data_IF_828769960622
#
_entry.id   IF_828769960622
#
_cell.length_a   1.000
_cell.length_b   1.000
_cell.length_c   1.000
_cell.angle_alpha   90.00
_cell.angle_beta   90.00
_cell.angle_gamma   90.00
#
_symmetry.space_group_name_H-M   'P 1'
#
loop_
_entity.id
_entity.type
_entity.pdbx_description
1 polymer ?
#
# COMPACT_ATOMS: atom_id res chain seq x y z
N UNK A 1 -15.35 4.87 -44.41
CA UNK A 1 -14.99 3.76 -43.58
C UNK A 1 -13.65 4.53 -42.50
N UNK A 2 -13.84 5.43 -41.52
CA UNK A 2 -14.51 4.76 -40.08
C UNK A 2 -13.58 4.10 -39.54
N UNK A 3 -12.97 4.27 -38.83
CA UNK A 3 -12.28 5.66 -37.74
C UNK A 3 -10.89 5.00 -36.41
N UNK A 4 -9.62 5.66 -36.61
CA UNK A 4 -8.71 5.15 -35.92
C UNK A 4 -9.41 5.96 -34.85
N UNK A 5 -9.40 5.99 -33.69
CA UNK A 5 -9.47 6.66 -32.33
C UNK A 5 -8.06 6.85 -32.07
N UNK A 6 -7.33 8.30 -31.40
CA UNK A 6 -6.11 7.98 -31.24
C UNK A 6 -6.86 7.99 -29.41
N UNK A 7 -5.33 7.03 -29.59
CA UNK A 7 -5.30 7.31 -27.37
C UNK A 7 -4.22 7.86 -26.99
N UNK A 8 -5.18 8.80 -26.06
CA UNK A 8 -4.09 9.98 -25.63
C UNK A 8 -3.03 9.33 -24.55
N UNK A 9 -2.27 9.78 -24.42
CA UNK A 9 -1.05 8.81 -23.49
C UNK A 9 -1.32 10.00 -21.99
N UNK A 10 -2.00 9.26 -20.99
CA UNK A 10 -2.00 9.79 -19.12
C UNK A 10 -0.96 9.50 -19.24
N UNK A 11 0.03 10.25 -19.03
CA UNK A 11 1.25 9.93 -18.22
C UNK A 11 1.16 9.67 -16.82
N UNK A 12 1.78 8.34 -16.33
CA UNK A 12 1.74 7.47 -14.88
C UNK A 12 3.51 8.65 -14.32
N UNK A 13 2.77 9.64 -13.17
CA UNK A 13 3.63 10.26 -12.33
C UNK A 13 3.81 9.56 -11.43
N UNK A 14 2.51 9.04 -10.59
CA UNK A 14 2.73 8.17 -9.46
C UNK A 14 3.66 7.18 -8.67
N UNK A 15 4.72 6.46 -9.39
CA UNK A 15 5.60 5.43 -9.06
C UNK A 15 7.06 6.05 -8.54
N UNK A 16 7.06 7.76 -8.33
CA UNK A 16 8.34 8.10 -7.83
C UNK A 16 8.10 8.14 -6.32
N UNK A 17 7.13 7.85 -5.76
CA UNK A 17 7.09 8.26 -3.75
C UNK A 17 7.55 6.85 -3.11
N UNK A 18 8.18 6.18 -3.80
CA UNK A 18 8.77 4.85 -2.86
C UNK A 18 10.54 4.99 -2.72
N UNK A 19 10.89 5.87 -2.55
CA UNK A 19 12.27 6.08 -2.93
C UNK A 19 12.95 7.11 -1.45
N UNK A 20 12.72 7.53 -0.43
CA UNK A 20 13.37 7.97 0.69
C UNK A 20 13.11 7.50 2.10
N UNK A 21 13.37 6.00 2.31
CA UNK A 21 14.14 5.46 3.89
C UNK A 21 15.05 4.76 2.86
N UNK A 22 16.18 4.95 2.53
CA UNK A 22 17.84 4.29 2.93
C UNK A 22 18.56 4.86 2.28
N UNK A 23 19.99 5.63 2.43
CA UNK A 23 20.90 5.68 2.25
C UNK A 23 22.05 6.98 2.66
N UNK A 24 21.57 7.14 4.00
CA UNK A 24 22.70 8.16 4.50
C UNK A 24 24.15 7.40 4.38
N UNK A 25 25.28 8.35 3.99
CA UNK A 25 26.30 7.79 4.58
C UNK A 25 26.86 8.30 6.25
N UNK A 26 27.66 6.39 6.85
CA UNK A 26 27.86 7.07 8.28
C UNK A 26 27.98 8.82 8.78
N UNK A 27 27.78 9.03 9.47
CA UNK A 27 27.93 10.51 10.49
C UNK A 27 27.60 10.06 11.56
N UNK A 28 28.96 10.06 12.27
CA UNK A 28 29.06 10.21 14.08
C UNK A 28 27.77 11.42 14.80
N UNK A 29 27.44 10.63 15.70
CA UNK A 29 26.51 11.20 16.95
C UNK A 29 26.10 12.70 16.73
N UNK A 30 24.80 12.90 17.56
CA UNK A 30 24.08 14.22 18.10
C UNK A 30 23.38 14.91 17.06
N UNK A 31 22.36 14.48 16.49
CA UNK A 31 21.10 14.81 16.21
C UNK A 31 19.92 14.41 16.53
N UNK A 32 19.27 13.90 17.45
CA UNK A 32 17.86 14.43 17.57
C UNK A 32 16.82 15.35 17.13
N UNK A 33 16.45 15.54 15.90
CA UNK A 33 15.06 15.85 15.53
C UNK A 33 14.90 15.44 14.17
N UNK A 34 13.37 15.19 14.30
CA UNK A 34 12.81 14.11 13.96
C UNK A 34 13.15 14.47 12.17
N UNK A 35 13.58 13.06 11.35
CA UNK A 35 14.57 13.15 9.97
C UNK A 35 13.32 13.46 8.91
N UNK A 36 13.41 14.67 8.77
CA UNK A 36 13.02 15.27 7.08
C UNK A 36 13.36 14.53 5.79
N UNK A 37 12.38 14.08 5.35
CA UNK A 37 12.83 12.59 4.05
C UNK A 37 12.05 13.71 2.74
N UNK A 38 13.41 14.33 2.24
CA UNK A 38 13.54 14.70 0.88
C UNK A 38 13.24 13.80 -0.17
N UNK A 39 12.76 13.45 -0.78
CA UNK A 39 12.76 12.99 -2.50
C UNK A 39 12.68 14.05 -3.77
N UNK A 40 13.19 13.99 -4.70
CA UNK A 40 12.94 14.66 -5.60
C UNK A 40 13.23 13.47 -7.00
N UNK A 41 12.58 13.36 -7.72
CA UNK A 41 12.39 12.19 -9.18
C UNK A 41 11.01 13.02 -10.35
N UNK A 42 11.57 12.98 -11.37
CA UNK A 42 10.84 13.15 -12.17
C UNK A 42 9.68 14.40 -12.25
N UNK A 43 10.43 15.21 -11.59
CA UNK A 43 9.30 17.06 -12.17
C UNK A 43 8.53 17.24 -10.47
N UNK A 44 8.25 15.77 -9.56
CA UNK A 44 8.03 15.88 -8.68
C UNK A 44 8.49 16.04 -7.19
N UNK A 45 8.43 16.38 -6.17
CA UNK A 45 8.99 16.49 -4.86
C UNK A 45 8.17 16.24 -3.73
N UNK A 46 8.19 15.84 -2.77
CA UNK A 46 7.44 15.07 -1.66
C UNK A 46 8.34 15.64 -0.26
N UNK A 47 7.73 16.05 1.00
CA UNK A 47 8.34 16.39 2.06
C UNK A 47 6.94 15.99 3.25
N UNK A 48 7.85 14.72 4.33
CA UNK A 48 6.40 14.11 5.27
C UNK A 48 7.15 14.21 6.75
N UNK A 49 6.20 14.60 7.59
CA UNK A 49 6.73 14.40 8.89
C UNK A 49 5.42 13.82 9.68
N UNK A 50 5.14 13.28 10.85
CA UNK A 50 4.54 12.79 11.12
C UNK A 50 2.92 13.68 11.16
N UNK A 51 3.38 15.33 11.65
CA UNK A 51 2.17 16.16 11.18
C UNK A 51 2.02 16.75 10.78
N UNK A 52 3.33 17.11 9.55
CA UNK A 52 2.81 17.84 8.29
C UNK A 52 3.17 16.93 6.90
N UNK A 53 2.72 17.36 5.75
CA UNK A 53 3.13 16.17 4.53
C UNK A 53 3.48 17.52 3.62
N UNK A 54 3.99 17.42 2.70
CA UNK A 54 4.12 18.83 1.04
C UNK A 54 4.30 18.02 0.31
N UNK A 55 3.18 17.91 -1.02
CA UNK A 55 3.77 17.36 -2.37
C UNK A 55 3.54 18.37 -3.23
N UNK A 56 4.48 18.08 -4.47
CA UNK A 56 4.71 19.17 -4.93
C UNK A 56 5.20 18.02 -6.54
N UNK A 57 4.26 19.02 -7.62
CA UNK A 57 4.26 18.27 -9.26
C UNK A 57 4.97 19.61 -10.17
N UNK A 58 5.84 19.36 -11.05
CA UNK A 58 5.98 20.32 -12.13
C UNK A 58 5.06 19.69 -13.32
N UNK A 59 3.92 20.65 -13.99
CA UNK A 59 3.45 20.45 -15.42
C UNK A 59 3.71 21.18 -16.33
N UNK A 60 4.59 20.71 -17.08
CA UNK A 60 5.18 21.51 -18.45
C UNK A 60 4.61 21.91 -19.34
N UNK A 61 3.46 20.77 -19.64
CA UNK A 61 2.67 20.85 -20.89
C UNK A 61 1.26 21.48 -20.73
N UNK A 62 1.28 22.11 -20.07
CA UNK A 62 -0.14 22.99 -20.29
C UNK A 62 -0.01 24.35 -20.43
N UNK A 63 -0.93 24.47 -21.51
CA UNK A 63 -0.93 25.43 -22.89
C UNK A 63 -1.55 26.25 -22.33
N UNK A 64 -1.46 27.38 -22.08
CA UNK A 64 -1.98 28.87 -21.11
C UNK A 64 -3.23 29.16 -21.96
N UNK A 65 -3.74 28.26 -23.11
CA UNK A 65 -4.97 28.55 -23.71
C UNK A 65 -5.95 27.36 -23.64
N UNK A 66 -5.25 26.20 -22.68
CA UNK A 66 -6.41 25.29 -22.57
C UNK A 66 -7.41 25.30 -20.98
N UNK A 67 -6.53 26.71 -20.32
CA UNK A 67 -7.12 26.86 -18.95
C UNK A 67 -7.56 28.25 -18.78
N UNK A 68 -8.60 28.71 -18.13
CA UNK A 68 -8.83 29.89 -17.57
C UNK A 68 -7.53 30.54 -16.75
N UNK A 69 -7.44 32.23 -16.62
CA UNK A 69 -6.82 32.58 -15.79
C UNK A 69 -7.41 32.15 -14.52
N UNK A 70 -6.86 31.85 -13.33
CA UNK A 70 -7.21 31.66 -12.23
C UNK A 70 -8.28 32.83 -11.10
N UNK A 71 -9.12 32.66 -10.67
CA UNK A 71 -9.58 33.84 -10.76
C UNK A 71 -8.89 34.15 -8.44
N UNK A 72 -9.28 35.80 -8.69
CA UNK A 72 -8.79 36.06 -7.30
C UNK A 72 -9.47 35.53 -6.21
N UNK A 73 -8.96 35.33 -4.75
CA UNK A 73 -8.71 34.47 -3.53
C UNK A 73 -10.46 34.76 -2.86
N UNK A 74 -10.78 35.53 -3.16
CA UNK A 74 -12.31 36.32 -2.46
C UNK A 74 -13.35 34.85 -3.33
N UNK A 75 -12.89 34.90 -5.05
CA UNK A 75 -13.96 33.98 -5.57
C UNK A 75 -13.48 32.75 -4.95
N UNK A 76 -12.67 32.36 -4.70
CA UNK A 76 -12.65 30.77 -4.39
C UNK A 76 -13.33 30.42 -3.05
N UNK A 77 -13.95 31.57 -1.89
CA UNK A 77 -14.56 31.01 -0.97
C UNK A 77 -16.01 30.81 -1.89
N UNK A 78 -16.21 31.31 -2.70
CA UNK A 78 -17.38 30.57 -3.60
C UNK A 78 -17.77 29.46 -3.85
N UNK A 79 -16.63 28.76 -3.76
CA UNK A 79 -16.09 27.54 -4.86
C UNK A 79 -17.11 26.88 -4.12
N UNK A 80 -17.64 25.60 -4.77
CA UNK A 80 -18.83 24.40 -4.12
C UNK A 80 -18.53 23.12 -5.21
N UNK A 81 -18.88 22.14 -4.45
CA UNK A 81 -18.55 21.06 -4.74
C UNK A 81 -19.68 20.06 -5.03
N UNK A 82 -20.16 19.34 -6.45
CA UNK A 82 -21.51 18.72 -6.46
C UNK A 82 -20.61 16.98 -6.18
N UNK A 83 -20.99 16.42 -4.81
CA UNK A 83 -19.99 15.31 -4.85
C UNK A 83 -21.44 14.59 -5.51
N UNK A 84 -20.33 13.35 -6.39
CA UNK A 84 -21.20 12.02 -6.72
C UNK A 84 -21.50 10.91 -5.49
N UNK A 85 -22.24 10.03 -5.97
CA UNK A 85 -22.16 8.44 -5.23
C UNK A 85 -20.51 8.02 -5.21
N UNK A 86 -20.44 7.50 -4.16
CA UNK A 86 -18.84 6.71 -4.22
C UNK A 86 -18.73 5.63 -4.52
N UNK A 87 -17.78 5.36 -5.23
CA UNK A 87 -17.92 3.85 -5.71
C UNK A 87 -16.81 2.76 -5.30
N UNK A 88 -16.99 1.19 -5.25
CA UNK A 88 -15.79 0.69 -5.03
C UNK A 88 -15.09 -0.01 -5.76
N UNK A 89 -14.10 -0.21 -6.09
CA UNK A 89 -13.61 -1.37 -7.34
C UNK A 89 -14.19 -2.50 -7.18
N UNK A 90 -13.79 -3.59 -7.38
CA UNK A 90 -14.26 -5.13 -7.77
C UNK A 90 -14.03 -5.88 -6.44
N UNK A 91 -12.73 -4.95 -5.57
CA UNK A 91 -12.19 -6.45 -4.32
C UNK A 91 -12.74 -5.13 -3.10
N UNK A 92 -13.52 -4.09 -3.24
CA UNK A 92 -13.87 -3.09 -2.06
C UNK A 92 -12.82 -2.90 -1.19
N UNK A 93 -11.35 -2.75 -2.22
CA UNK A 93 -10.39 -2.19 -1.37
C UNK A 93 -10.17 0.08 -1.59
N UNK A 94 -10.87 -0.10 -2.91
CA UNK A 94 -10.30 1.53 -3.40
C UNK A 94 -11.84 1.61 -3.23
N UNK A 95 -12.21 3.13 -3.27
CA UNK A 95 -13.05 4.06 -3.19
C UNK A 95 -13.14 5.02 -3.92
N UNK A 96 -13.37 5.48 -5.43
CA UNK A 96 -13.21 6.48 -6.28
C UNK A 96 -14.73 7.51 -5.71
N UNK A 97 -13.94 8.56 -5.05
CA UNK A 97 -15.03 9.78 -5.02
C UNK A 97 -14.66 10.79 -6.46
N UNK A 98 -15.67 11.46 -7.10
CA UNK A 98 -16.13 12.11 -8.31
C UNK A 98 -17.15 13.35 -7.21
N UNK A 99 -16.41 14.12 -8.04
CA UNK A 99 -17.17 15.65 -7.49
C UNK A 99 -16.67 17.00 -9.07
N UNK A 100 -17.77 17.53 -8.92
CA UNK A 100 -17.89 19.00 -9.70
C UNK A 100 -17.51 20.41 -9.09
N UNK A 101 -16.81 20.97 -9.75
CA UNK A 101 -16.26 22.31 -8.84
C UNK A 101 -16.77 23.05 -9.32
N UNK A 102 -17.70 24.19 -8.92
CA UNK A 102 -18.01 25.35 -9.71
C UNK A 102 -17.82 26.58 -8.47
N UNK A 103 -18.27 27.59 -9.21
CA UNK A 103 -18.30 28.72 -8.49
C UNK A 103 -19.79 29.17 -8.51
N UNK A 104 -20.74 29.86 -7.27
CA UNK A 104 -21.59 30.64 -7.70
C UNK A 104 -21.41 32.00 -8.33
N UNK A 105 -21.80 32.12 -9.01
CA UNK A 105 -22.17 33.50 -9.78
C UNK A 105 -23.05 34.40 -8.84
N UNK A 106 -22.47 34.95 -8.39
CA UNK A 106 -23.30 36.41 -7.43
C UNK A 106 -25.28 36.94 -8.07
N UNK A 107 -24.71 37.25 -9.14
CA UNK A 107 -25.82 37.78 -10.22
C UNK A 107 -26.85 36.73 -10.79
N UNK A 108 -27.01 35.42 -10.97
CA UNK A 108 -27.78 34.72 -11.80
C UNK A 108 -28.09 33.30 -11.40
N UNK A 109 -27.77 32.75 -9.83
CA UNK A 109 -27.54 31.85 -9.34
C UNK A 109 -27.33 30.69 -10.44
N UNK A 110 -26.53 30.75 -11.10
CA UNK A 110 -25.48 30.05 -12.17
C UNK A 110 -24.68 29.29 -11.59
N UNK A 111 -24.01 28.51 -11.81
CA UNK A 111 -23.03 27.34 -10.81
C UNK A 111 -21.56 27.33 -12.32
N UNK A 112 -20.80 28.24 -12.08
CA UNK A 112 -20.03 28.24 -13.88
C UNK A 112 -18.59 27.16 -12.81
N UNK A 113 -18.49 26.11 -13.65
CA UNK A 113 -17.55 24.80 -13.82
C UNK A 113 -16.00 25.84 -13.38
N UNK A 114 -15.30 25.26 -12.43
CA UNK A 114 -13.90 25.56 -12.08
C UNK A 114 -13.15 24.72 -13.66
N UNK A 115 -12.86 26.39 -14.65
CA UNK A 115 -12.46 25.71 -15.81
C UNK A 115 -10.59 26.42 -15.49
N UNK A 116 -10.39 26.88 -14.53
CA UNK A 116 -8.92 27.03 -14.39
C UNK A 116 -8.03 25.87 -14.03
N UNK A 117 -6.86 25.77 -13.96
CA UNK A 117 -5.58 24.76 -13.69
C UNK A 117 -5.55 24.73 -12.22
N UNK A 118 -6.50 23.29 -11.58
CA UNK A 118 -6.51 23.27 -9.86
C UNK A 118 -6.01 22.35 -9.93
N UNK A 119 -5.02 22.11 -8.85
CA UNK A 119 -4.81 21.18 -7.70
C UNK A 119 -5.62 20.68 -6.63
N UNK A 120 -6.09 19.74 -6.27
CA UNK A 120 -6.95 19.47 -5.16
C UNK A 120 -6.72 18.54 -4.13
N UNK A 121 -6.95 18.03 -2.92
CA UNK A 121 -6.82 17.13 -2.13
C UNK A 121 -7.70 16.89 -1.77
N UNK A 122 -8.44 15.46 -1.66
CA UNK A 122 -9.95 15.39 -0.61
C UNK A 122 -9.14 14.40 0.43
N UNK A 123 -9.94 15.21 1.66
CA UNK A 123 -9.89 14.67 2.69
C UNK A 123 -10.94 13.47 3.03
N UNK A 124 -10.66 12.49 3.73
CA UNK A 124 -11.46 11.43 4.13
C UNK A 124 -11.55 11.49 5.70
N UNK A 125 -12.35 11.18 6.46
CA UNK A 125 -12.40 10.71 7.62
C UNK A 125 -11.73 8.94 7.71
N UNK A 126 -10.87 8.98 8.88
CA UNK A 126 -10.16 7.59 8.45
C UNK A 126 -11.08 6.73 9.04
N UNK A 127 -12.34 7.06 9.92
CA UNK A 127 -13.26 6.11 10.75
C UNK A 127 -14.84 6.64 10.70
N UNK A 128 -15.70 5.42 10.18
CA UNK A 128 -16.77 6.12 9.89
C UNK A 128 -17.51 6.36 10.89
N UNK A 129 -18.72 7.40 10.36
CA UNK A 129 -19.01 8.29 11.63
C UNK A 129 -18.47 9.75 11.77
N UNK A 130 -17.00 9.53 12.09
CA UNK A 130 -16.22 10.53 12.29
C UNK A 130 -16.74 11.81 11.83
N UNK A 131 -16.58 12.93 12.58
CA UNK A 131 -16.13 14.40 12.04
C UNK A 131 -14.89 15.12 12.10
N UNK A 132 -13.81 15.08 11.46
CA UNK A 132 -12.35 15.58 11.94
C UNK A 132 -13.01 17.02 11.82
N UNK A 133 -12.24 17.92 12.38
CA UNK A 133 -12.00 19.39 11.98
C UNK A 133 -11.18 19.93 10.74
N UNK A 134 -11.14 20.12 9.47
CA UNK A 134 -10.15 20.31 8.67
C UNK A 134 -10.07 21.97 8.48
N UNK A 135 -10.71 22.97 9.48
CA UNK A 135 -10.36 24.49 9.15
C UNK A 135 -8.99 24.86 9.46
N UNK A 136 -8.08 24.07 9.49
CA UNK A 136 -6.87 24.28 9.63
C UNK A 136 -5.63 23.33 8.86
N UNK A 137 -6.41 22.47 8.41
CA UNK A 137 -5.92 21.17 7.54
C UNK A 137 -6.41 19.72 8.22
N UNK A 138 -5.85 18.89 7.90
CA UNK A 138 -6.27 17.39 8.10
C UNK A 138 -4.93 16.78 9.16
N UNK A 139 -5.47 16.27 10.32
CA UNK A 139 -4.52 15.64 11.21
C UNK A 139 -4.39 14.06 10.24
N UNK A 140 -2.84 13.70 10.28
CA UNK A 140 -2.57 12.05 9.52
C UNK A 140 -3.74 10.93 10.92
N UNK A 141 -3.60 11.15 11.98
CA UNK A 141 -3.94 10.55 12.81
C UNK A 141 -5.45 9.89 12.43
N UNK A 142 -6.60 10.83 12.37
CA UNK A 142 -7.48 11.03 11.73
C UNK A 142 -8.43 10.77 10.47
N UNK A 143 -7.40 11.23 9.31
CA UNK A 143 -7.68 11.56 8.12
C UNK A 143 -6.85 10.64 7.06
N UNK A 144 -7.82 10.49 5.84
CA UNK A 144 -6.70 9.25 4.75
C UNK A 144 -6.63 10.76 3.62
N UNK A 145 -6.32 10.93 2.73
CA UNK A 145 -6.20 11.87 1.19
C UNK A 145 -6.16 10.98 0.16
N UNK A 146 -6.24 11.75 -0.90
CA UNK A 146 -5.94 11.32 -2.11
C UNK A 146 -5.73 12.75 -2.85
N UNK A 147 -4.92 12.94 -3.97
CA UNK A 147 -4.72 14.58 -4.73
C UNK A 147 -4.87 14.12 -6.14
N UNK A 148 -5.10 15.34 -6.62
CA UNK A 148 -5.92 15.30 -8.15
C UNK A 148 -5.20 16.24 -8.77
N UNK A 149 -5.79 17.02 -10.09
CA UNK A 149 -5.91 17.77 -10.75
C UNK A 149 -7.25 17.90 -11.29
N UNK A 150 -8.53 18.99 -11.04
CA UNK A 150 -9.56 19.32 -11.75
C UNK A 150 -8.99 19.07 -13.46
N UNK A 151 -10.15 18.47 -13.72
CA UNK A 151 -11.10 18.64 -15.47
C UNK A 151 -10.82 20.22 -15.64
N UNK A 152 -10.74 20.76 -16.68
CA UNK A 152 -11.60 22.19 -17.33
C UNK A 152 -12.65 21.74 -16.99
N UNK A 153 -13.29 20.87 -17.37
CA UNK A 153 -15.03 21.12 -17.09
C UNK A 153 -15.35 21.09 -15.30
N UNK A 154 -13.83 21.35 -14.44
CA UNK A 154 -14.52 21.27 -13.09
C UNK A 154 -14.03 20.15 -12.33
N UNK A 155 -14.67 18.74 -13.53
CA UNK A 155 -14.67 17.49 -13.14
C UNK A 155 -13.36 17.12 -12.48
N UNK A 156 -13.52 16.04 -10.85
CA UNK A 156 -12.91 15.78 -10.09
C UNK A 156 -12.46 14.02 -9.99
N UNK A 157 -11.33 13.35 -9.74
CA UNK A 157 -12.29 11.57 -9.64
C UNK A 157 -10.51 11.75 -8.51
N UNK A 158 -11.02 10.95 -7.84
CA UNK A 158 -10.12 10.69 -6.77
C UNK A 158 -10.17 9.47 -6.22
N UNK A 159 -8.75 8.58 -5.77
CA UNK A 159 -9.34 7.11 -5.60
C UNK A 159 -8.32 7.10 -4.14
N UNK A 160 -9.47 6.86 -3.17
CA UNK A 160 -8.89 6.48 -1.64
C UNK A 160 -8.27 4.77 -1.71
N UNK A 161 -7.41 4.76 -0.76
CA UNK A 161 -7.81 3.36 -0.34
C UNK A 161 -8.14 3.07 0.91
N UNK A 162 -9.23 2.50 1.22
CA UNK A 162 -10.00 2.07 1.92
C UNK A 162 -9.62 0.89 3.28
N UNK A 163 -8.19 0.42 3.22
CA UNK A 163 -7.12 -0.43 3.66
C UNK A 163 -6.55 0.87 4.63
N UNK A 164 -6.69 1.79 4.41
CA UNK A 164 -5.96 3.00 5.48
C UNK A 164 -7.08 3.81 6.35
N UNK A 165 -8.20 2.93 6.26
CA UNK A 165 -9.30 3.48 6.96
C UNK A 165 -9.55 2.60 8.12
N UNK A 166 -10.48 2.69 8.59
CA UNK A 166 -11.42 1.53 9.80
C UNK A 166 -12.69 1.47 8.82
N UNK A 167 -12.78 1.17 7.63
CA UNK A 167 -13.90 0.59 6.71
C UNK A 167 -13.99 -0.94 6.94
N UNK A 168 -15.55 -1.09 7.67
CA UNK A 168 -16.04 -2.37 7.18
C UNK A 168 -16.81 -3.28 6.00
N UNK A 169 -16.00 -3.78 5.18
CA UNK A 169 -16.42 -4.12 3.77
C UNK A 169 -17.51 -4.63 3.54
N UNK A 170 -18.31 -5.31 5.06
CA UNK A 170 -19.82 -5.42 4.82
C UNK A 170 -20.82 -4.87 4.88
N UNK A 171 -20.78 -3.93 5.42
CA UNK A 171 -22.20 -2.25 5.33
C UNK A 171 -21.87 -1.17 5.24
N UNK A 172 -22.86 -0.57 4.19
CA UNK A 172 -23.05 1.12 3.73
C UNK A 172 -22.05 1.57 5.25
N UNK A 173 -21.48 2.53 4.95
CA UNK A 173 -20.65 3.72 6.44
C UNK A 173 -20.67 4.80 5.68
N UNK A 174 -20.94 5.62 6.40
CA UNK A 174 -21.30 7.24 6.37
C UNK A 174 -19.63 7.79 6.77
N UNK A 175 -19.11 8.54 5.73
CA UNK A 175 -18.44 9.13 6.01
C UNK A 175 -17.89 10.92 5.69
N UNK A 176 -17.14 11.25 6.73
CA UNK A 176 -17.09 12.99 6.53
C UNK A 176 -16.25 13.02 5.41
N UNK A 177 -16.10 13.80 4.14
CA UNK A 177 -15.04 13.96 3.26
C UNK A 177 -15.04 15.45 3.16
N UNK A 178 -14.27 16.24 2.36
CA UNK A 178 -13.70 17.54 2.15
C UNK A 178 -12.77 17.63 1.30
N UNK A 179 -13.11 19.01 0.95
CA UNK A 179 -11.74 19.12 -0.55
C UNK A 179 -10.70 20.02 -0.23
N UNK A 180 -9.76 20.40 -0.29
CA UNK A 180 -8.35 21.52 0.24
C UNK A 180 -7.98 21.87 -1.56
N UNK A 181 -8.03 23.28 -1.69
CA UNK A 181 -7.31 23.62 -3.01
C UNK A 181 -5.76 23.65 -2.77
N UNK A 182 -4.46 22.85 -3.44
CA UNK A 182 -3.70 23.02 -3.55
C UNK A 182 -3.27 24.94 -4.25
N UNK A 183 -1.80 25.20 -4.00
CA UNK A 183 -1.26 26.18 -3.75
C UNK A 183 -0.48 26.09 -5.33
N UNK A 184 -0.68 26.83 -6.27
CA UNK A 184 -0.15 27.12 -7.56
C UNK A 184 1.21 28.27 -7.40
N UNK A 185 2.37 28.06 -8.44
CA UNK A 185 3.15 29.12 -8.53
C UNK A 185 3.52 28.81 -10.05
N UNK A 186 4.14 29.77 -11.09
CA UNK A 186 4.52 29.78 -11.80
C UNK A 186 6.20 29.35 -11.73
N UNK A 187 6.28 28.64 -12.60
CA UNK A 187 7.56 27.82 -12.89
C UNK A 187 7.96 27.78 -14.57
N UNK A 188 8.93 29.12 -14.37
CA UNK A 188 9.73 29.64 -16.09
C UNK A 188 8.33 29.71 -16.84
N UNK A 189 8.83 29.18 -18.01
CA UNK A 189 7.86 30.64 -18.98
C UNK A 189 6.76 29.66 -19.17
N UNK A 190 6.77 28.67 -19.20
CA UNK A 190 5.46 27.59 -19.72
C UNK A 190 4.56 26.29 -18.65
N UNK A 191 5.52 26.66 -17.17
CA UNK A 191 5.36 25.44 -15.88
C UNK A 191 4.52 26.11 -15.04
N UNK A 192 3.43 25.17 -14.62
CA UNK A 192 2.89 25.55 -13.19
C UNK A 192 3.52 24.34 -12.42
N UNK A 193 3.58 24.51 -11.39
CA UNK A 193 4.23 24.19 -10.27
C UNK A 193 2.78 23.91 -9.35
N UNK A 194 2.29 22.44 -8.74
CA UNK A 194 1.12 22.61 -7.92
C UNK A 194 1.73 22.33 -6.61
N UNK A 195 1.06 22.66 -5.21
CA UNK A 195 1.78 22.13 -4.21
C UNK A 195 0.72 21.63 -3.70
N UNK A 196 0.19 20.57 -2.87
CA UNK A 196 -0.59 20.47 -2.01
C UNK A 196 0.00 19.88 -0.55
N UNK A 197 -0.27 20.53 0.53
CA UNK A 197 -0.37 20.73 1.58
C UNK A 197 -1.20 20.38 2.60
N UNK A 198 -0.73 19.23 3.89
CA UNK A 198 -1.32 18.50 4.77
C UNK A 198 -2.42 19.90 5.47
N UNK A 199 -1.71 20.96 5.69
CA UNK A 199 -1.92 22.10 6.69
C UNK A 199 -3.10 22.85 5.90
N UNK A 200 -3.16 22.53 4.30
CA UNK A 200 -4.12 23.59 3.68
C UNK A 200 -5.66 23.08 4.53
N UNK A 201 -6.68 24.17 4.80
CA UNK A 201 -7.88 24.14 5.23
C UNK A 201 -9.04 23.32 4.19
N UNK A 202 -9.82 22.43 4.26
CA UNK A 202 -11.08 22.12 3.46
C UNK A 202 -11.96 23.14 3.29
N UNK A 203 -12.25 23.34 1.86
CA UNK A 203 -13.25 24.22 2.19
C UNK A 203 -14.72 23.83 2.83
N UNK A 204 -15.40 24.85 3.46
CA UNK A 204 -16.41 24.86 4.29
C UNK A 204 -17.39 24.02 3.46
N UNK A 205 -17.94 24.34 2.46
CA UNK A 205 -19.26 24.34 1.33
C UNK A 205 -18.71 22.49 1.07
N UNK A 206 -17.39 22.22 0.56
CA UNK A 206 -17.03 20.96 0.20
C UNK A 206 -17.36 19.57 1.66
N UNK A 207 -17.59 19.83 2.77
CA UNK A 207 -17.34 19.32 3.86
C UNK A 207 -19.04 18.83 4.07
N UNK A 208 -19.23 17.24 3.78
CA UNK A 208 -20.22 16.82 3.46
C UNK A 208 -19.91 14.89 4.28
N UNK A 209 -21.08 14.53 4.56
CA UNK A 209 -21.39 12.73 4.77
C UNK A 209 -21.22 12.25 3.41
N UNK A 210 -20.60 11.44 2.76
CA UNK A 210 -20.86 10.53 1.42
C UNK A 210 -21.28 9.29 2.73
N UNK A 211 -21.95 8.52 1.82
CA UNK A 211 -22.00 7.20 1.94
C UNK A 211 -21.16 6.23 1.12
N UNK A 212 -20.09 5.81 1.73
CA UNK A 212 -19.55 4.26 1.06
C UNK A 212 -20.34 3.17 1.17
N UNK A 213 -20.51 2.77 -0.25
CA UNK A 213 -21.06 1.36 -0.39
C UNK A 213 -20.47 0.28 0.34
N UNK A 214 -21.34 -0.68 0.74
CA UNK A 214 -20.32 -2.22 0.98
C UNK A 214 -19.53 -2.54 0.27
N UNK A 215 -18.23 -3.87 0.13
CA UNK A 215 -17.78 -4.11 -0.87
C UNK A 215 -18.58 -4.72 -2.03
N UNK A 216 -18.27 -5.22 -3.04
CA UNK A 216 -18.67 -6.76 -3.51
C UNK A 216 -19.08 -7.85 -2.61
N UNK A 217 -19.72 -8.65 -3.10
CA UNK A 217 -19.65 -10.12 -2.27
C UNK A 217 -18.82 -10.56 -3.17
N UNK A 218 -17.76 -11.25 -2.68
CA UNK A 218 -16.84 -12.17 -3.49
C UNK A 218 -16.55 -13.79 -2.74
N UNK A 219 -15.72 -14.34 -3.07
CA UNK A 219 -15.82 -15.82 -2.82
C UNK A 219 -14.71 -15.42 -1.44
N UNK A 220 -14.92 -16.41 -0.30
CA UNK A 220 -14.05 -16.31 0.96
C UNK A 220 -12.24 -16.82 0.47
N UNK A 221 -12.51 -16.88 -0.70
CA UNK A 221 -10.81 -17.50 -0.86
C UNK A 221 -10.51 -16.05 -1.77
N UNK A 222 -11.36 -15.31 -2.21
CA UNK A 222 -11.00 -14.48 -2.45
C UNK A 222 -10.91 -12.92 -1.46
N UNK A 223 -11.58 -13.02 -0.83
CA UNK A 223 -11.29 -12.16 0.74
C UNK A 223 -9.84 -12.85 0.95
N UNK A 224 -9.63 -13.68 1.36
CA UNK A 224 -8.22 -14.43 1.79
C UNK A 224 -7.30 -13.87 0.94
N UNK A 225 -7.19 -13.91 0.11
CA UNK A 225 -5.74 -13.10 -0.84
C UNK A 225 -5.78 -12.02 -0.37
N UNK A 226 -7.24 -11.23 -0.77
CA UNK A 226 -7.39 -9.75 -0.87
C UNK A 226 -6.32 -9.33 0.72
N UNK A 227 -6.69 -9.94 1.48
CA UNK A 227 -6.70 -10.03 3.01
C UNK A 227 -5.07 -9.38 3.49
N UNK A 228 -4.60 -10.92 2.44
CA UNK A 228 -2.89 -10.96 2.33
C UNK A 228 -2.54 -9.95 1.58
N UNK A 229 -2.97 -9.36 0.80
CA UNK A 229 -2.51 -8.32 -0.25
C UNK A 229 -1.86 -7.34 0.64
N UNK A 230 -0.34 -7.06 0.05
CA UNK A 230 0.66 -6.11 0.43
C UNK A 230 1.55 -6.48 1.85
N UNK A 231 1.04 -8.06 1.74
CA UNK A 231 2.25 -8.46 2.36
C UNK A 231 3.86 -8.59 1.61
N UNK A 232 4.63 -8.85 1.76
CA UNK A 232 5.22 -8.49 3.64
C UNK A 232 5.41 -6.70 3.65
N UNK A 233 5.06 -6.14 2.47
CA UNK A 233 4.98 -4.16 2.94
C UNK A 233 3.86 -3.99 2.78
N UNK A 234 3.47 -4.03 4.60
CA UNK A 234 2.45 -3.17 4.59
C UNK A 234 2.56 -1.51 4.32
N UNK A 235 1.44 -0.83 3.73
CA UNK A 235 1.91 1.11 3.74
C UNK A 235 1.17 1.13 5.70
N UNK A 236 1.57 2.02 6.33
CA UNK A 236 1.86 2.45 7.65
C UNK A 236 0.47 2.48 8.52
N UNK A 237 -0.21 1.57 7.94
CA UNK A 237 -1.69 2.24 9.19
C UNK A 237 -2.25 0.35 8.48
N UNK A 238 -2.04 -0.46 8.30
CA UNK A 238 -2.63 -2.10 8.04
C UNK A 238 -1.44 -2.67 7.94
N UNK A 239 -1.23 -3.50 8.64
CA UNK A 239 0.41 -4.68 8.94
C UNK A 239 0.25 -5.41 8.02
N UNK A 240 -0.58 -5.73 6.58
CA UNK A 240 -0.93 -7.25 6.31
C UNK A 240 0.27 -8.02 7.17
N UNK A 241 -0.36 -9.65 7.49
CA UNK A 241 -0.35 -10.16 8.67
C UNK A 241 0.34 -11.78 7.40
N UNK A 242 1.25 -12.29 8.15
CA UNK A 242 1.63 -13.14 7.28
C UNK A 242 0.95 -14.30 7.94
N UNK A 243 -0.36 -14.34 9.24
CA UNK A 243 -1.25 -14.99 9.58
C UNK A 243 -2.46 -14.91 7.89
N UNK A 244 -2.82 -13.75 7.44
CA UNK A 244 -3.34 -13.28 6.17
C UNK A 244 -3.03 -14.56 5.12
N UNK A 245 -1.87 -14.54 5.00
CA UNK A 245 -1.26 -15.27 3.80
C UNK A 245 -1.43 -16.44 4.19
N UNK A 246 -0.74 -16.81 4.96
CA UNK A 246 -1.22 -18.84 5.66
C UNK A 246 -2.60 -19.10 5.51
N UNK A 247 -3.83 -18.26 6.21
CA UNK A 247 -4.93 -18.42 5.91
C UNK A 247 -5.11 -18.71 4.09
N UNK A 248 -5.06 -17.47 3.61
CA UNK A 248 -5.71 -17.59 1.85
C UNK A 248 -4.56 -19.09 1.36
N UNK A 249 -3.47 -19.08 1.60
CA UNK A 249 -2.34 -20.66 1.06
C UNK A 249 -3.41 -21.34 1.66
N UNK A 250 -3.74 -21.82 2.75
CA UNK A 250 -4.93 -23.07 3.30
C UNK A 250 -6.21 -22.79 2.85
N UNK A 251 -6.37 -22.16 2.64
CA UNK A 251 -8.11 -22.09 1.57
C UNK A 251 -8.12 -22.43 0.42
N UNK A 252 -6.54 -22.05 -0.70
CA UNK A 252 -6.69 -22.88 -1.75
C UNK A 252 -5.92 -24.18 -1.83
N UNK A 253 -5.54 -24.06 -0.84
CA UNK A 253 -4.74 -25.70 -0.86
C UNK A 253 -6.05 -27.03 -1.14
N UNK A 254 -6.85 -26.57 0.16
CA UNK A 254 -8.24 -27.24 -0.04
C UNK A 254 -8.94 -27.45 -1.48
N UNK A 255 -8.59 -26.28 -2.28
CA UNK A 255 -9.58 -26.25 -3.01
C UNK A 255 -9.11 -27.35 -4.35
N UNK A 256 -7.53 -27.64 -3.88
CA UNK A 256 -7.13 -28.46 -5.17
C UNK A 256 -6.46 -27.14 -6.30
N UNK A 257 -5.27 -28.29 -7.45
CA UNK A 257 -4.66 -26.99 -7.97
C UNK A 257 -5.29 -26.09 -9.29
N UNK A 258 -6.64 -27.10 -10.11
CA UNK A 258 -6.65 -26.41 -10.74
C UNK A 258 -7.75 -25.14 -10.29
N UNK A 259 -8.75 -25.31 -9.47
CA UNK A 259 -9.41 -24.39 -8.65
C UNK A 259 -9.00 -23.46 -7.85
N UNK A 260 -7.79 -24.13 -6.89
CA UNK A 260 -6.84 -22.71 -6.67
C UNK A 260 -6.17 -21.44 -7.81
N UNK A 261 -5.86 -22.04 -8.77
CA UNK A 261 -4.88 -21.63 -10.12
C UNK A 261 -6.62 -20.72 -10.69
N UNK A 262 -7.39 -21.00 -11.09
CA UNK A 262 -8.38 -20.18 -11.24
C UNK A 262 -9.15 -19.51 -10.74
N UNK A 263 -9.21 -19.53 -9.05
CA UNK A 263 -9.25 -18.61 -8.04
C UNK A 263 -7.94 -17.21 -8.10
N UNK A 264 -6.70 -17.81 -8.16
CA UNK A 264 -5.92 -16.88 -8.36
C UNK A 264 -5.82 -16.21 -9.92
N UNK A 265 -6.14 -16.46 -11.10
CA UNK A 265 -6.93 -15.86 -12.26
C UNK A 265 -8.09 -15.28 -11.99
N UNK A 266 -8.69 -15.08 -11.61
CA UNK A 266 -9.79 -14.31 -11.09
C UNK A 266 -9.27 -13.00 -10.76
N UNK A 267 -8.58 -13.22 -9.25
CA UNK A 267 -8.13 -12.37 -8.58
C UNK A 267 -7.32 -11.53 -9.03
N UNK A 268 -6.36 -11.92 -10.12
CA UNK A 268 -5.48 -10.73 -11.04
C UNK A 268 -6.53 -10.21 -11.88
N UNK A 269 -7.68 -10.73 -12.41
CA UNK A 269 -8.58 -10.11 -13.71
C UNK A 269 -9.32 -8.79 -12.31
N UNK A 270 -9.57 -9.39 -11.26
CA UNK A 270 -10.55 -7.93 -10.05
C UNK A 270 -9.30 -6.74 -10.00
N UNK A 271 -8.23 -7.10 -10.34
CA UNK A 271 -7.55 -6.41 -9.28
C UNK A 271 -6.31 -5.52 -10.76
N UNK A 272 -7.11 -5.77 -11.71
CA UNK A 272 -6.25 -5.05 -13.04
C UNK A 272 -6.58 -3.33 -13.23
N UNK A 273 -7.68 -3.03 -12.45
CA UNK A 273 -7.80 -1.59 -12.58
C UNK A 273 -7.33 -0.81 -11.77
N UNK A 274 -6.75 -1.45 -10.52
CA UNK A 274 -5.66 -0.81 -9.22
C UNK A 274 -4.43 -0.68 -10.09
N UNK A 275 -4.72 1.02 -10.28
CA UNK A 275 -3.30 1.83 -10.42
C UNK A 275 -1.90 1.04 -9.42
N UNK A 276 -1.94 0.58 -8.59
CA UNK A 276 -0.67 0.02 -7.56
C UNK A 276 -0.76 -1.41 -8.36
N UNK A 277 0.46 -2.16 -8.54
CA UNK A 277 1.19 -3.50 -9.23
C UNK A 277 0.81 -4.29 -7.38
N UNK A 278 1.11 -3.82 -6.66
CA UNK A 278 1.55 -4.39 -4.91
C UNK A 278 0.64 -5.31 -4.73
N UNK A 279 -1.23 -4.86 -5.28
CA UNK A 279 -2.13 -5.69 -5.22
C UNK A 279 -2.11 -7.49 -5.60
N UNK A 280 -1.76 -7.37 -7.06
CA UNK A 280 -0.94 -8.74 -8.08
C UNK A 280 -0.18 -9.39 -7.08
N UNK A 281 0.73 -8.71 -6.85
CA UNK A 281 2.13 -9.12 -6.47
C UNK A 281 2.35 -10.23 -4.88
N UNK A 282 0.67 -9.91 -4.32
CA UNK A 282 0.63 -11.47 -3.28
C UNK A 282 0.41 -12.84 -4.03
N UNK A 283 -0.01 -12.38 -5.46
CA UNK A 283 -0.06 -14.17 -6.10
C UNK A 283 1.21 -15.21 -6.14
N UNK A 284 2.55 -13.66 -6.19
CA UNK A 284 3.63 -14.48 -6.53
C UNK A 284 3.84 -14.89 -5.39
N UNK A 285 3.79 -14.98 -4.06
CA UNK A 285 3.98 -15.52 -2.67
C UNK A 285 2.95 -16.51 -2.26
N UNK A 286 1.74 -16.12 -2.73
CA UNK A 286 0.91 -17.42 -2.53
C UNK A 286 1.31 -18.83 -3.17
N UNK A 287 2.05 -18.14 -5.12
CA UNK A 287 2.32 -19.48 -5.63
C UNK A 287 3.12 -20.46 -4.97
N UNK A 288 4.58 -19.38 -4.42
CA UNK A 288 5.38 -19.95 -3.62
C UNK A 288 5.49 -21.18 -2.41
N UNK A 289 4.36 -20.69 -1.84
CA UNK A 289 3.66 -21.35 -0.49
C UNK A 289 3.19 -22.37 -0.88
N UNK A 290 2.12 -22.12 -2.11
CA UNK A 290 1.11 -22.86 -2.56
C UNK A 290 1.93 -24.75 -3.55
N UNK A 291 2.43 -24.28 -3.67
CA UNK A 291 3.17 -25.17 -4.92
C UNK A 291 4.53 -25.43 -4.62
N UNK A 292 5.03 -26.83 -5.46
CA UNK A 292 6.41 -27.36 -5.07
C UNK A 292 6.38 -27.21 -6.83
N UNK A 293 7.94 -27.71 -7.19
CA UNK A 293 8.37 -27.88 -8.22
C UNK A 293 8.14 -29.92 -8.41
N UNK A 294 7.62 -29.98 -9.64
CA UNK A 294 6.94 -31.26 -10.16
C UNK A 294 8.27 -32.60 -9.58
N UNK A 295 9.64 -31.63 -10.52
CA UNK A 295 10.77 -32.40 -10.45
C UNK A 295 11.45 -32.44 -9.48
N UNK A 296 11.92 -33.26 -8.33
CA UNK A 296 12.32 -32.35 -6.89
C UNK A 296 13.92 -31.55 -7.55
N UNK A 297 14.35 -30.64 -7.11
CA UNK A 297 15.42 -29.98 -7.31
C UNK A 297 15.42 -28.74 -8.76
N UNK A 298 14.50 -28.87 -9.65
CA UNK A 298 13.55 -27.87 -10.33
C UNK A 298 13.32 -26.45 -9.33
N UNK A 299 13.62 -25.17 -10.20
CA UNK A 299 13.10 -23.83 -9.50
C UNK A 299 12.10 -23.25 -9.56
N UNK A 300 10.90 -22.62 -8.70
CA UNK A 300 10.64 -21.92 -8.57
C UNK A 300 10.56 -20.64 -9.47
N UNK A 301 10.29 -20.14 -10.70
CA UNK A 301 11.17 -18.58 -10.78
C UNK A 301 10.96 -17.92 -10.30
N UNK A 302 12.03 -17.22 -9.94
CA UNK A 302 12.06 -15.80 -9.11
C UNK A 302 11.09 -14.45 -9.64
N UNK A 303 10.36 -14.16 -8.49
CA UNK A 303 9.62 -13.17 -9.24
C UNK A 303 10.13 -11.87 -9.95
N UNK A 304 9.87 -11.18 -10.82
CA UNK A 304 10.87 -10.16 -11.11
C UNK A 304 9.86 -8.89 -10.92
N UNK A 305 10.17 -8.68 -9.71
CA UNK A 305 9.43 -7.58 -9.32
C UNK A 305 10.15 -6.61 -8.71
N UNK A 306 9.97 -5.40 -9.77
CA UNK A 306 10.93 -3.82 -9.62
C UNK A 306 12.65 -4.37 -9.14
N UNK A 307 13.35 -5.18 -9.41
CA UNK A 307 14.67 -5.92 -10.16
C UNK A 307 15.19 -5.58 -8.56
N UNK A 308 15.49 -6.34 -8.10
CA UNK A 308 16.40 -7.23 -6.76
C UNK A 308 17.76 -7.15 -6.88
N UNK A 309 18.39 -5.93 -7.27
CA UNK A 309 19.63 -5.70 -7.73
C UNK A 309 20.64 -5.93 -5.99
N UNK A 310 20.38 -7.72 -5.68
CA UNK A 310 21.24 -8.04 -4.36
C UNK A 310 21.89 -9.43 -5.68
N UNK A 311 23.13 -8.96 -6.49
CA UNK A 311 23.42 -9.52 -7.18
C UNK A 311 22.89 -11.10 -7.44
N UNK A 312 23.10 -11.10 -9.12
CA UNK A 312 22.74 -12.45 -9.91
C UNK A 312 23.97 -13.49 -9.60
N UNK A 313 25.25 -12.92 -8.77
CA UNK A 313 26.60 -13.84 -8.05
C UNK A 313 25.60 -14.50 -6.93
N UNK A 314 25.77 -13.28 -5.97
CA UNK A 314 24.70 -14.29 -4.50
C UNK A 314 23.66 -15.05 -4.76
N UNK A 315 23.00 -14.52 -5.53
CA UNK A 315 21.59 -15.49 -6.04
C UNK A 315 22.27 -16.55 -6.66
N UNK A 316 23.25 -17.11 -6.85
CA UNK A 316 23.84 -18.58 -7.54
C UNK A 316 23.81 -19.42 -6.53
N UNK A 317 24.24 -18.86 -5.25
CA UNK A 317 24.68 -18.82 -4.05
C UNK A 317 23.69 -19.23 -2.69
N UNK A 318 22.98 -18.36 -2.63
CA UNK A 318 21.60 -18.16 -2.10
C UNK A 318 20.73 -18.96 -2.13
N UNK A 319 20.55 -20.35 -1.49
CA UNK A 319 19.72 -21.36 -1.88
C UNK A 319 18.69 -21.27 -0.69
N UNK A 320 17.42 -20.03 -0.86
CA UNK A 320 16.25 -20.13 -0.27
C UNK A 320 15.68 -20.99 -1.18
N UNK A 321 15.23 -21.71 -0.47
CA UNK A 321 14.15 -22.82 -1.02
C UNK A 321 12.66 -22.34 -1.98
N UNK A 322 12.48 -20.90 -1.28
CA UNK A 322 11.48 -20.38 -1.75
C UNK A 322 11.94 -18.64 -1.98
N UNK A 323 13.23 -18.45 -2.68
CA UNK A 323 13.79 -17.39 -2.56
C UNK A 323 12.61 -16.31 -3.21
N UNK A 324 12.84 -14.88 -2.73
CA UNK A 324 13.01 -14.72 -1.46
C UNK A 324 12.43 -14.99 -0.01
N UNK A 325 11.50 -15.80 -0.14
CA UNK A 325 10.63 -16.27 1.25
C UNK A 325 12.15 -16.95 1.81
N UNK A 326 11.52 -17.41 3.42
CA UNK A 326 11.80 -18.58 4.00
C UNK A 326 10.49 -18.91 4.34
N UNK A 327 10.38 -20.45 4.49
CA UNK A 327 9.19 -20.48 5.45
C UNK A 327 10.02 -21.48 6.54
N UNK A 328 9.59 -21.19 7.71
CA UNK A 328 10.09 -21.77 9.08
C UNK A 328 9.00 -22.23 9.64
N UNK A 329 9.20 -23.41 9.33
CA UNK A 329 7.97 -24.05 10.65
C UNK A 329 6.65 -23.92 10.16
N UNK A 330 6.56 -24.10 8.81
CA UNK A 330 4.84 -23.42 8.37
C UNK A 330 5.02 -21.45 8.47
N UNK A 331 5.77 -21.01 8.76
CA UNK A 331 5.54 -19.53 9.12
C UNK A 331 6.77 -18.82 7.88
N UNK A 332 5.83 -18.05 7.24
CA UNK A 332 6.28 -17.58 5.55
C UNK A 332 7.34 -16.20 6.19
N UNK A 333 8.20 -15.86 5.98
CA UNK A 333 9.01 -14.86 6.02
C UNK A 333 9.77 -14.29 4.83
N UNK A 334 10.22 -13.17 4.21
CA UNK A 334 10.49 -12.08 3.58
C UNK A 334 11.99 -12.13 3.80
N UNK A 335 12.54 -12.73 3.75
CA UNK A 335 14.41 -13.12 4.02
C UNK A 335 14.84 -11.91 3.51
N UNK A 336 14.73 -11.00 2.09
CA UNK A 336 15.72 -10.36 1.45
C UNK A 336 15.47 -9.27 1.66
N UNK A 337 16.39 -7.81 1.55
CA UNK A 337 15.86 -6.11 1.37
C UNK A 337 15.32 -5.99 0.25
N UNK A 338 15.15 -4.63 0.53
CA UNK A 338 14.12 -3.83 -0.72
C UNK A 338 14.92 -3.92 -1.93
N UNK A 339 13.99 -3.43 -2.90
CA UNK A 339 14.38 -3.87 -4.23
C UNK A 339 14.91 -1.98 -5.11
N UNK A 340 15.55 -2.28 -5.72
CA UNK A 340 16.24 -1.22 -6.76
C UNK A 340 15.15 -1.10 -7.86
N UNK A 341 14.44 -0.45 -7.66
CA UNK A 341 12.97 -0.26 -8.73
C UNK A 341 13.86 -0.16 -10.11
N UNK A 342 13.75 -0.74 -10.75
CA UNK A 342 14.12 -0.64 -12.78
C UNK A 342 13.50 -1.85 -13.54
N UNK A 343 12.99 -1.18 -14.88
CA UNK A 343 11.95 -1.97 -15.29
C UNK A 343 10.99 -1.97 -15.18
N UNK A 344 9.99 -2.58 -16.34
CA UNK A 344 8.43 -3.14 -15.70
C UNK A 344 8.10 -4.45 -15.08
N UNK A 345 7.87 -4.39 -13.91
CA UNK A 345 7.53 -5.35 -12.85
C UNK A 345 7.01 -6.52 -13.84
N UNK A 346 6.67 -7.45 -13.38
CA UNK A 346 6.55 -8.67 -13.70
C UNK A 346 5.02 -9.10 -13.92
N UNK A 347 4.10 -9.49 -14.50
CA UNK A 347 2.34 -9.93 -14.23
C UNK A 347 2.61 -10.91 -13.84
N UNK A 348 1.89 -11.34 -12.70
CA UNK A 348 1.64 -12.68 -12.14
C UNK A 348 1.15 -13.66 -12.70
N UNK A 349 0.62 -13.70 -13.76
CA UNK A 349 0.28 -14.71 -14.88
C UNK A 349 1.09 -15.70 -15.17
N UNK A 350 2.09 -15.13 -15.21
CA UNK A 350 3.42 -15.63 -15.68
C UNK A 350 3.21 -17.28 -14.62
N UNK A 351 3.68 -16.82 -13.59
CA UNK A 351 3.93 -17.37 -11.98
C UNK A 351 2.85 -18.76 -11.93
N UNK A 352 1.32 -17.93 -12.55
CA UNK A 352 0.53 -19.16 -12.79
C UNK A 352 -0.11 -19.93 -13.63
N UNK A 353 1.00 -19.38 -14.82
CA UNK A 353 1.11 -20.53 -15.70
C UNK A 353 2.09 -21.23 -16.21
N UNK A 354 2.98 -20.74 -15.29
CA UNK A 354 4.23 -21.53 -14.34
C UNK A 354 3.61 -22.91 -13.50
N UNK A 355 3.05 -22.27 -12.44
CA UNK A 355 2.16 -23.39 -11.63
C UNK A 355 1.38 -24.18 -12.26
N UNK A 356 0.95 -24.11 -12.92
CA UNK A 356 -0.09 -24.60 -14.29
C UNK A 356 0.61 -25.86 -14.82
N UNK A 357 1.95 -25.94 -15.13
CA UNK A 357 2.71 -26.61 -16.08
C UNK A 357 3.44 -27.14 -15.14
N UNK A 358 3.97 -27.01 -14.47
CA UNK A 358 4.86 -27.41 -13.81
C UNK A 358 5.03 -27.58 -12.15
N UNK A 359 4.08 -26.90 -11.71
CA UNK A 359 3.79 -26.92 -10.29
C UNK A 359 3.21 -28.51 -9.85
N UNK A 360 3.34 -28.71 -7.99
CA UNK A 360 2.16 -29.48 -7.85
C UNK A 360 1.42 -29.13 -6.56
N UNK A 361 0.63 -29.30 -6.18
CA UNK A 361 0.10 -28.82 -5.04
C UNK A 361 0.89 -29.43 -3.88
N UNK A 362 1.81 -28.77 -2.76
CA UNK A 362 2.44 -29.14 -1.57
C UNK A 362 1.51 -30.18 -0.80
N UNK A 363 2.13 -31.21 -0.29
CA UNK A 363 0.96 -32.25 0.45
C UNK A 363 0.50 -31.99 1.23
N UNK A 364 1.16 -31.01 2.02
CA UNK A 364 0.49 -30.50 3.57
C UNK A 364 0.18 -28.89 3.28
N UNK A 365 -0.72 -27.72 3.30
CA UNK A 365 -0.52 -26.62 3.56
C UNK A 365 0.39 -25.95 4.91
N UNK A 366 0.84 -24.82 4.40
CA UNK A 366 1.83 -24.16 5.84
C UNK A 366 0.76 -24.11 7.28
N UNK A 367 1.15 -25.16 8.33
CA UNK A 367 0.47 -24.92 9.32
C UNK A 367 2.04 -24.60 10.44
N UNK A 368 1.63 -23.45 10.85
CA UNK A 368 2.88 -22.83 11.82
C UNK A 368 2.44 -23.87 13.08
N UNK A 369 4.10 -24.44 13.30
CA UNK A 369 4.51 -25.84 14.58
C UNK A 369 5.27 -24.54 15.52
N UNK A 370 5.42 -23.11 15.66
CA UNK A 370 6.40 -22.38 16.81
C UNK A 370 5.46 -21.15 16.78
N UNK A 371 5.84 -20.31 17.52
CA UNK A 371 5.56 -19.17 16.97
C UNK A 371 6.11 -18.05 16.09
N UNK A 372 5.68 -17.27 15.73
CA UNK A 372 6.77 -16.22 15.04
C UNK A 372 8.10 -15.33 15.13
N UNK A 373 7.76 -15.06 17.08
CA UNK A 373 9.25 -14.75 17.21
C UNK A 373 10.11 -15.41 17.29
N UNK A 374 10.38 -16.55 17.56
CA UNK A 374 10.96 -17.89 17.60
C UNK A 374 11.34 -17.81 16.41
N UNK A 375 10.64 -18.13 15.35
CA UNK A 375 10.77 -18.47 13.77
C UNK A 375 11.72 -17.58 13.33
N UNK A 376 11.50 -16.58 13.35
CA UNK A 376 12.62 -15.24 13.22
C UNK A 376 13.50 -15.03 13.79
N UNK A 377 13.69 -15.83 14.73
CA UNK A 377 15.07 -15.45 15.71
C UNK A 377 15.29 -16.80 15.31
N UNK A 378 15.33 -17.82 14.68
CA UNK A 378 16.03 -18.77 14.47
C UNK A 378 16.53 -18.66 13.01
N UNK A 379 15.88 -17.85 11.77
CA UNK A 379 16.10 -17.01 10.61
C UNK A 379 17.56 -16.50 10.78
N UNK A 380 17.31 -15.03 11.97
CA UNK A 380 18.27 -14.36 12.21
C UNK A 380 20.04 -15.27 13.06
N UNK A 381 19.28 -16.18 13.57
CA UNK A 381 20.87 -16.89 13.82
C UNK A 381 21.22 -17.63 12.71
N UNK A 382 20.41 -18.19 11.24
CA UNK A 382 20.53 -19.13 10.69
C UNK A 382 22.10 -18.46 9.66
N UNK A 383 22.80 -19.82 9.54
CA UNK A 383 23.94 -19.57 8.57
C UNK A 383 23.98 -19.03 7.18
N UNK A 384 22.73 -19.13 7.26
CA UNK A 384 22.70 -18.64 5.69
C UNK A 384 22.02 -17.27 5.81
N UNK A 385 21.48 -16.71 6.43
CA UNK A 385 21.29 -15.21 6.99
C UNK A 385 22.19 -14.52 7.36
N UNK A 386 23.43 -15.10 8.42
CA UNK A 386 24.34 -14.62 8.61
C UNK A 386 25.65 -14.16 7.25
N UNK A 387 25.10 -15.20 6.52
CA UNK A 387 25.72 -14.94 5.30
C UNK A 387 25.90 -13.74 4.13
N UNK A 388 24.47 -12.85 4.49
CA UNK A 388 24.14 -12.02 3.86
C UNK A 388 25.59 -11.04 4.12
N UNK A 389 25.22 -9.73 3.04
CA UNK A 389 26.03 -8.36 3.31
C UNK A 389 25.63 -7.84 4.37
N UNK A 390 26.55 -6.94 4.85
CA UNK A 390 26.14 -6.79 6.50
C UNK A 390 25.15 -5.88 6.50
N UNK A 391 24.58 -4.68 5.32
CA UNK A 391 23.72 -4.22 4.64
C UNK A 391 22.41 -4.44 4.82
N UNK A 392 22.49 -5.72 3.67
CA UNK A 392 21.14 -6.35 3.69
C UNK A 392 20.87 -7.34 5.18
N UNK A 393 21.41 -7.66 6.03
CA UNK A 393 21.85 -8.58 7.09
C UNK A 393 20.48 -7.58 8.35
N UNK A 394 21.41 -5.92 8.29
CA UNK A 394 20.79 -5.08 9.14
C UNK A 394 19.32 -4.92 9.18
N UNK A 395 18.89 -3.95 7.47
CA UNK A 395 17.32 -4.54 6.78
C UNK A 395 16.88 -5.34 6.54
N UNK A 396 17.37 -6.76 6.63
CA UNK A 396 17.08 -7.77 6.91
C UNK A 396 16.65 -8.14 8.40
N UNK A 397 16.87 -8.13 9.35
CA UNK A 397 17.03 -8.16 11.18
C UNK A 397 15.48 -7.55 10.90
N UNK A 398 15.42 -6.06 10.74
CA UNK A 398 14.24 -5.36 11.38
C UNK A 398 13.30 -5.88 10.90
N UNK A 399 13.46 -6.30 9.12
CA UNK A 399 12.16 -6.86 8.25
C UNK A 399 11.43 -8.22 9.34
N UNK A 400 12.41 -8.73 9.35
CA UNK A 400 12.07 -9.95 10.23
C UNK A 400 11.28 -10.22 11.59
N UNK A 401 11.95 -9.19 12.13
CA UNK A 401 11.30 -8.63 13.71
C UNK A 401 9.76 -8.18 13.56
N UNK A 402 9.81 -7.07 12.72
CA UNK A 402 8.66 -6.44 12.00
C UNK A 402 7.60 -7.44 11.84
N UNK A 403 7.80 -8.16 10.63
CA UNK A 403 7.09 -9.51 10.53
C UNK A 403 6.55 -10.64 11.34
N UNK A 404 7.62 -10.77 11.94
CA UNK A 404 7.10 -11.62 13.46
C UNK A 404 6.10 -10.93 14.27
N UNK A 405 6.65 -10.01 14.66
CA UNK A 405 5.68 -9.03 15.97
C UNK A 405 4.42 -8.70 15.03
N UNK A 406 4.05 -8.30 14.20
CA UNK A 406 3.20 -8.41 13.45
C UNK A 406 1.77 -9.53 13.54
N UNK A 407 2.49 -10.41 13.31
CA UNK A 407 1.81 -12.03 13.06
C UNK A 407 1.02 -12.26 15.35
N UNK A 408 1.44 -11.22 16.12
CA UNK A 408 1.04 -11.78 17.70
C UNK A 408 1.20 -10.74 18.16
N UNK A 409 1.06 -9.15 17.48
CA UNK A 409 0.73 -8.14 18.12
C UNK A 409 -0.55 -7.92 19.19
N UNK A 410 -1.64 -8.64 19.38
CA UNK A 410 -2.31 -8.74 19.95
C UNK A 410 -1.52 -9.79 21.53
N UNK A 411 -1.01 -10.63 21.25
CA UNK A 411 -0.53 -11.49 22.14
C UNK A 411 0.87 -11.47 22.84
N UNK A 412 1.43 -10.02 22.11
CA UNK A 412 2.15 -9.80 23.29
C UNK A 412 2.13 -7.74 24.11
N UNK A 413 3.07 -7.61 24.89
CA UNK A 413 2.60 -6.27 25.78
C UNK A 413 2.42 -5.16 24.37
N UNK A 414 2.09 -4.48 24.45
CA UNK A 414 1.38 -3.27 23.44
C UNK A 414 2.95 -2.90 22.78
N UNK A 415 3.22 -3.13 21.95
CA UNK A 415 4.25 -2.83 20.81
C UNK A 415 4.05 -1.24 20.36
N UNK A 416 5.00 -0.37 20.65
CA UNK A 416 4.75 1.24 20.40
C UNK A 416 5.19 1.08 19.08
N UNK A 417 4.29 2.06 18.41
CA UNK A 417 4.19 2.00 17.16
C UNK A 417 4.91 1.75 16.35
N UNK A 418 4.76 0.81 15.40
CA UNK A 418 6.39 0.07 14.87
C UNK A 418 7.14 1.40 13.49
N UNK A 419 6.36 1.81 13.63
CA UNK A 419 6.43 2.63 12.73
C UNK A 419 7.60 4.01 12.95
N UNK A 420 7.94 4.53 13.97
CA UNK A 420 8.73 5.30 14.60
C UNK A 420 10.14 4.72 15.22
N UNK A 421 10.30 3.30 15.68
CA UNK A 421 11.61 3.00 16.06
C UNK A 421 11.74 1.70 15.70
N UNK A 422 13.31 1.60 15.38
CA UNK A 422 13.80 0.56 15.18
C UNK A 422 14.19 -0.55 16.05
N UNK A 423 13.73 -1.71 16.06
CA UNK A 423 13.68 -2.75 17.15
C UNK A 423 15.19 -3.07 17.52
N UNK A 424 15.92 -2.87 18.38
CA UNK A 424 17.26 -2.96 19.05
C UNK A 424 17.02 -4.72 19.75
N UNK A 425 18.12 -5.08 19.83
CA UNK A 425 18.36 -6.20 20.43
C UNK A 425 17.79 -6.55 21.56
N UNK A 426 17.92 -5.52 22.92
CA UNK A 426 17.16 -5.67 24.21
C UNK A 426 15.56 -5.73 23.97
N UNK A 427 14.99 -5.00 23.03
CA UNK A 427 13.50 -4.81 22.71
C UNK A 427 13.38 -6.56 21.96
N UNK A 428 14.30 -6.95 21.38
CA UNK A 428 14.06 -8.31 20.72
C UNK A 428 13.98 -9.19 21.47
N UNK A 429 15.04 -9.37 22.39
CA UNK A 429 15.14 -10.14 23.79
C UNK A 429 13.94 -10.03 24.53
N UNK A 430 13.46 -9.01 25.00
CA UNK A 430 12.42 -9.29 26.30
C UNK A 430 10.97 -9.26 25.22
N UNK A 431 10.91 -9.22 23.47
CA UNK A 431 9.59 -10.09 22.94
C UNK A 431 9.81 -11.54 23.26
N UNK A 432 11.30 -11.78 23.33
CA UNK A 432 11.66 -13.22 22.82
C UNK A 432 11.07 -14.07 24.47
N UNK A 433 11.42 -13.83 25.37
CA UNK A 433 10.83 -13.88 26.93
C UNK A 433 9.46 -13.90 26.87
N UNK A 434 9.15 -12.69 26.70
CA UNK A 434 7.49 -12.95 26.68
C UNK A 434 6.96 -13.49 26.32
N UNK A 435 7.27 -13.65 24.68
CA UNK A 435 6.32 -14.59 23.78
C UNK A 435 6.46 -16.27 24.45
N UNK A 436 7.64 -16.58 25.09
CA UNK A 436 8.32 -17.84 25.54
C UNK A 436 7.28 -17.92 27.10
N UNK A 437 6.96 -17.06 27.74
CA UNK A 437 6.23 -16.65 29.28
C UNK A 437 4.35 -16.72 29.00
N UNK A 438 4.52 -16.62 27.39
CA UNK A 438 2.97 -16.64 26.93
C UNK A 438 2.79 -17.80 26.33
N UNK A 439 3.30 -19.05 25.97
CA UNK A 439 3.09 -20.32 25.24
C UNK A 439 1.71 -20.17 24.18
N UNK A 440 2.58 -18.95 22.81
CA UNK A 440 2.13 -18.69 21.76
C UNK A 440 1.83 -19.76 20.89
N UNK A 441 0.42 -20.17 20.37
CA UNK A 441 0.90 -21.34 19.53
C UNK A 441 -0.45 -21.45 18.74
N UNK A 442 -0.25 -21.57 17.54
CA UNK A 442 -0.95 -21.73 16.45
C UNK A 442 -2.29 -22.33 17.09
N UNK A 443 -3.45 -22.19 16.61
CA UNK A 443 -4.90 -23.04 16.60
C UNK A 443 -5.28 -22.95 15.03
N UNK A 444 -5.36 -24.50 14.73
CA UNK A 444 -5.65 -24.69 13.63
C UNK A 444 -7.08 -24.64 13.00
N UNK A 445 -7.66 -24.46 14.23
CA UNK A 445 -9.81 -24.15 14.33
C UNK A 445 -9.74 -22.79 13.94
N UNK A 446 -9.00 -21.80 14.27
CA UNK A 446 -9.14 -20.48 14.23
C UNK A 446 -8.38 -19.86 12.98
N UNK A 447 -7.76 -20.59 13.01
CA UNK A 447 -6.40 -19.79 11.93
C UNK A 447 -5.79 -18.40 12.27
N UNK A 448 -5.37 -18.78 13.82
CA UNK A 448 -4.90 -17.42 14.30
C UNK A 448 -3.66 -18.11 15.07
N UNK A 449 -2.73 -17.46 15.41
CA UNK A 449 -2.00 -17.45 17.18
C UNK A 449 -2.57 -17.23 18.22
N UNK A 450 -2.46 -17.93 19.27
CA UNK A 450 -3.38 -17.69 20.49
C UNK A 450 -2.89 -18.28 21.81
N UNK A 451 -2.73 -17.41 23.18
CA UNK A 451 -1.67 -18.13 24.22
C UNK A 451 -2.75 -19.37 24.96
N UNK A 452 -1.95 -19.69 25.08
CA UNK A 452 -2.37 -20.96 26.30
C UNK A 452 -2.29 -20.71 27.58
N UNK A 453 -3.62 -21.02 28.23
CA UNK A 453 -4.20 -20.62 29.26
C UNK A 453 -2.69 -21.60 30.18
N UNK A 454 -2.16 -21.32 31.08
CA UNK A 454 -1.38 -21.79 32.10
C UNK A 454 -2.87 -22.66 33.17
#
# INVERSE_FOLDING_TARGET
MAGMKSFARLGSVALACLLAVSAGPACTEDQEAGDEVEVSGGGASWRWTPEEWTYTETHGDLKEEDYAPQPPEQVLKELNVEWQKPELDALGNRCTVRGQLSISAASKNQKLPVNWFQGVTLYMAMAPQTKPDWTKGMNQADTVHATAVAKKSGAIELHLDLRETLHDASVDQPYQVGLALAKHAPQGKSGQKVVWNSRTPAIPASVQMLTVPRAPAISRELELINRAAGWPFAHRKIIPSGVDLIRAVSALHALGKDRALATLEKYVELSRDLHYDSDQEIVFWIIRLLFEPIRPGDRIPAPMIALILDDREFAKDMKWPLNPMELVEGIPFMVGHRIAMGGMPEHPSSHIRWARRHGVLRETPPIPATNPIQAADSILASRRFQALPEFSREQGTQSLRMQALVMVRQLVSPMQEPDAHEIDDDDWKAYLDEAATHGIRWDPKREQFVVTAK
#
